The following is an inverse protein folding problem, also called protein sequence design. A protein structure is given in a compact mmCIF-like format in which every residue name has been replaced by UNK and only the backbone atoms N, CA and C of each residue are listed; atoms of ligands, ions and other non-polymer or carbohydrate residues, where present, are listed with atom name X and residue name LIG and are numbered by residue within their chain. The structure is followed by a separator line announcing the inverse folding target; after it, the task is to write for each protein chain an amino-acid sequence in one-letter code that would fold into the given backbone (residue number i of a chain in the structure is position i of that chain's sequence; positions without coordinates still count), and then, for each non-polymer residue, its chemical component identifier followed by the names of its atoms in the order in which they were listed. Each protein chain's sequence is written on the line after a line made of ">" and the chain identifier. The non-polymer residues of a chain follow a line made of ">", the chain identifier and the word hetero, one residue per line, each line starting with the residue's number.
data_IF_239344630560
#
_entry.id   IF_239344630560
#
_cell.length_a   1.000
_cell.length_b   1.000
_cell.length_c   1.000
_cell.angle_alpha   90.00
_cell.angle_beta   90.00
_cell.angle_gamma   90.00
#
_symmetry.space_group_name_H-M   'P 1'
#
loop_
_entity.id
_entity.type
_entity.pdbx_description
1 polymer ?
#
# COMPACT_ATOMS: atom_id res chain seq x y z
N UNK A 1 -23.37 -9.49 -0.13
CA UNK A 1 -23.06 -10.71 0.75
C UNK A 1 -23.45 -10.14 2.04
N UNK A 2 -24.32 -10.31 2.92
CA UNK A 2 -24.54 -9.82 3.87
C UNK A 2 -23.70 -9.99 5.06
N UNK A 3 -23.51 -9.08 5.77
CA UNK A 3 -22.55 -9.64 7.02
C UNK A 3 -23.02 -10.56 7.93
N UNK A 4 -22.28 -11.50 8.39
CA UNK A 4 -22.92 -12.53 9.30
C UNK A 4 -22.54 -12.12 10.54
N UNK A 5 -21.21 -10.96 10.88
CA UNK A 5 -21.24 -10.16 12.24
C UNK A 5 -21.36 -8.82 11.52
N UNK A 6 -21.50 -7.95 13.17
CA UNK A 6 -21.63 -6.89 13.55
C UNK A 6 -20.34 -5.80 13.11
N UNK A 7 -20.07 -4.79 12.88
CA UNK A 7 -19.01 -4.26 12.74
C UNK A 7 -18.21 -4.08 13.71
N UNK A 8 -19.18 -3.68 14.73
CA UNK A 8 -18.49 -3.66 16.05
C UNK A 8 -17.96 -4.75 17.26
N UNK A 9 -18.52 -5.98 16.68
CA UNK A 9 -18.37 -7.07 16.93
C UNK A 9 -16.58 -7.29 16.49
N UNK A 10 -16.43 -7.15 14.94
CA UNK A 10 -15.26 -7.20 14.18
C UNK A 10 -14.41 -6.06 14.54
N UNK A 11 -14.51 -4.84 15.55
CA UNK A 11 -13.55 -4.03 15.91
C UNK A 11 -13.26 -3.99 17.40
N UNK A 12 -14.52 -4.43 18.03
CA UNK A 12 -13.75 -4.86 19.92
C UNK A 12 -13.60 -6.03 20.21
N UNK A 13 -13.80 -7.15 19.32
CA UNK A 13 -13.47 -8.22 19.76
C UNK A 13 -12.76 -9.32 18.85
N UNK A 14 -12.95 -9.27 17.46
CA UNK A 14 -12.45 -9.50 16.68
C UNK A 14 -10.94 -9.15 16.39
N UNK A 15 -11.03 -7.87 16.12
CA UNK A 15 -9.69 -7.19 15.28
C UNK A 15 -8.44 -7.37 16.87
N UNK A 16 -9.26 -6.78 18.16
CA UNK A 16 -7.85 -7.16 18.96
C UNK A 16 -7.32 -8.61 19.47
N UNK A 17 -8.26 -9.67 18.84
CA UNK A 17 -7.98 -10.87 19.37
C UNK A 17 -6.53 -10.81 18.12
N UNK A 18 -6.76 -10.65 16.41
CA UNK A 18 -6.07 -11.37 15.15
C UNK A 18 -4.77 -10.15 15.45
N UNK A 19 -5.11 -9.07 16.24
CA UNK A 19 -3.83 -7.77 16.74
C UNK A 19 -2.77 -8.60 17.45
N UNK A 20 -3.37 -9.02 18.32
CA UNK A 20 -2.31 -9.94 19.47
C UNK A 20 -1.66 -10.98 18.79
N UNK A 21 -1.85 -11.58 17.78
CA UNK A 21 -1.46 -12.35 16.89
C UNK A 21 -0.29 -11.94 16.10
N UNK A 22 -0.52 -10.50 15.78
CA UNK A 22 0.72 -10.12 15.19
C UNK A 22 2.80 -9.72 15.97
N UNK A 23 2.00 -10.42 17.19
CA UNK A 23 3.15 -10.74 17.78
C UNK A 23 3.40 -12.23 18.16
N UNK A 24 2.80 -12.91 17.76
CA UNK A 24 2.72 -14.48 17.74
C UNK A 24 4.31 -14.67 17.36
N UNK A 25 5.27 -15.92 18.44
CA UNK A 25 6.65 -16.80 17.52
C UNK A 25 6.71 -17.39 16.29
N UNK A 26 5.17 -17.39 15.65
CA UNK A 26 5.39 -18.25 14.74
C UNK A 26 5.34 -17.15 13.61
N UNK A 27 5.84 -17.00 12.81
CA UNK A 27 6.30 -16.33 11.55
C UNK A 27 4.82 -16.25 10.30
N UNK A 28 4.22 -17.66 10.28
CA UNK A 28 3.14 -17.84 10.10
C UNK A 28 2.02 -17.39 10.36
N UNK A 29 1.96 -17.27 12.01
CA UNK A 29 0.77 -16.65 12.46
C UNK A 29 1.11 -15.64 12.59
N UNK A 30 1.94 -15.06 12.56
CA UNK A 30 2.19 -13.19 12.53
C UNK A 30 1.61 -12.59 10.28
N UNK A 31 2.26 -13.59 9.97
CA UNK A 31 1.51 -13.39 8.15
C UNK A 31 0.24 -13.57 8.31
N UNK A 32 -0.42 -14.87 8.91
CA UNK A 32 -2.14 -14.69 8.56
C UNK A 32 -2.29 -13.83 9.67
N UNK A 33 -2.21 -13.54 10.41
CA UNK A 33 -2.52 -12.37 11.11
C UNK A 33 -2.73 -10.87 10.43
N UNK A 34 -1.54 -10.43 9.48
CA UNK A 34 -1.61 -9.46 8.72
C UNK A 34 -3.33 -9.56 7.98
N UNK A 35 -3.00 -10.79 7.31
CA UNK A 35 -3.87 -10.51 6.55
C UNK A 35 -5.58 -10.94 7.03
N UNK A 36 -5.52 -11.39 8.38
CA UNK A 36 -7.21 -11.24 8.90
C UNK A 36 -7.41 -9.68 9.08
N UNK A 37 -5.98 -9.09 10.47
CA UNK A 37 -6.83 -7.91 10.30
C UNK A 37 -6.98 -6.83 8.67
N UNK A 38 -6.28 -6.92 7.85
CA UNK A 38 -6.72 -6.56 6.63
C UNK A 38 -8.06 -6.60 6.23
N UNK A 39 -8.69 -7.81 6.27
CA UNK A 39 -9.88 -8.93 5.41
C UNK A 39 -11.32 -8.33 7.09
N UNK A 40 -10.61 -8.01 8.36
CA UNK A 40 -11.53 -7.73 9.01
C UNK A 40 -11.73 -6.15 9.02
N UNK A 41 -10.92 -5.48 8.69
CA UNK A 41 -10.77 -3.98 8.39
C UNK A 41 -11.64 -3.71 6.84
N UNK A 42 -11.56 -4.21 6.46
CA UNK A 42 -12.35 -4.34 4.40
C UNK A 42 -13.80 -4.70 4.76
N UNK A 43 -13.65 -5.64 5.86
CA UNK A 43 -15.23 -5.88 6.33
C UNK A 43 -16.09 -5.06 6.51
N UNK A 44 -15.46 -4.13 7.67
CA UNK A 44 -16.18 -2.60 8.19
C UNK A 44 -16.80 -1.66 7.33
N UNK A 45 -18.39 -1.51 7.52
CA UNK A 45 -18.80 -0.50 6.90
C UNK A 45 -19.03 0.62 7.82
N UNK A 46 -19.54 0.36 8.86
CA UNK A 46 -19.65 1.74 9.43
C UNK A 46 -18.98 1.63 11.25
N UNK A 47 -18.32 2.95 11.29
CA UNK A 47 -17.33 3.12 12.57
C UNK A 47 -17.72 4.13 13.35
N UNK A 48 -17.49 4.51 14.12
CA UNK A 48 -17.73 5.54 15.32
C UNK A 48 -16.18 6.48 15.79
N UNK A 49 -16.94 7.45 16.35
CA UNK A 49 -15.80 8.17 16.77
C UNK A 49 -14.44 8.21 17.36
N UNK A 50 -14.44 6.45 18.72
CA UNK A 50 -13.84 5.97 18.90
C UNK A 50 -12.69 5.07 18.18
N UNK A 51 -13.06 4.72 17.06
CA UNK A 51 -12.42 3.87 16.17
C UNK A 51 -11.54 5.15 14.78
N UNK A 52 -11.12 6.79 15.63
CA UNK A 52 -10.53 7.52 14.36
C UNK A 52 -8.90 7.41 14.51
N UNK A 53 -8.29 6.84 16.12
CA UNK A 53 -7.23 6.66 16.29
C UNK A 53 -6.14 5.00 15.34
N UNK A 54 -7.61 4.22 15.37
CA UNK A 54 -7.67 2.93 14.83
C UNK A 54 -6.22 2.56 14.43
N UNK A 55 -5.61 3.26 13.18
CA UNK A 55 -4.26 3.08 12.20
C UNK A 55 -3.27 3.60 13.24
N UNK A 56 -3.50 4.74 13.45
CA UNK A 56 -2.21 5.73 13.68
C UNK A 56 -2.03 5.35 15.34
N UNK A 57 -2.31 5.13 16.38
CA UNK A 57 -1.99 5.04 17.48
C UNK A 57 -2.22 3.36 17.83
N UNK A 58 -2.96 2.12 16.94
CA UNK A 58 -3.36 0.82 17.10
C UNK A 58 -2.60 -0.14 15.92
N UNK A 59 -2.58 0.05 14.59
CA UNK A 59 -2.66 -0.96 13.85
C UNK A 59 -0.58 -0.49 13.13
N UNK A 60 -0.50 0.76 13.32
CA UNK A 60 0.90 1.39 12.26
C UNK A 60 2.01 1.01 13.12
N UNK A 61 1.78 1.54 14.55
CA UNK A 61 3.16 1.09 15.69
C UNK A 61 2.92 -0.64 15.83
N UNK A 62 2.50 -1.06 15.56
CA UNK A 62 2.49 -2.37 15.81
C UNK A 62 3.27 -3.17 14.29
N UNK A 63 2.82 -2.78 13.33
CA UNK A 63 3.16 -2.83 12.10
C UNK A 63 4.67 -2.78 12.04
N UNK A 64 5.07 -1.15 12.68
CA UNK A 64 6.25 -0.64 12.71
C UNK A 64 7.07 -1.01 13.72
N UNK A 65 6.79 -1.85 14.51
CA UNK A 65 7.73 -2.01 16.25
C UNK A 65 9.08 -2.86 15.36
N UNK A 66 10.07 -2.43 16.36
CA UNK A 66 11.31 -3.49 15.41
C UNK A 66 11.17 -5.09 16.13
N UNK A 67 10.15 -5.23 16.61
CA UNK A 67 10.10 -6.90 16.98
C UNK A 67 8.83 -7.30 16.20
N UNK A 68 8.30 -6.68 15.48
CA UNK A 68 7.77 -6.92 14.49
C UNK A 68 8.89 -6.91 13.31
N UNK A 69 8.29 -8.05 12.07
CA UNK A 69 9.59 -9.19 12.09
C UNK A 69 10.22 -9.10 11.00
N UNK A 70 12.07 -9.23 11.19
CA UNK A 70 13.37 -9.60 10.08
C UNK A 70 12.71 -10.68 9.04
N UNK A 71 11.35 -10.80 8.98
CA UNK A 71 11.48 -12.30 8.20
C UNK A 71 10.42 -11.85 7.03
N UNK A 72 11.42 -12.60 5.75
CA UNK A 72 11.05 -11.48 4.88
C UNK A 72 9.38 -12.11 4.34
N UNK A 73 9.15 -13.46 4.80
CA UNK A 73 7.43 -14.24 4.50
C UNK A 73 6.57 -13.27 5.27
N UNK A 74 6.87 -12.51 6.44
CA UNK A 74 5.55 -11.41 6.91
C UNK A 74 6.03 -10.31 6.05
N UNK A 75 6.88 -9.92 6.12
CA UNK A 75 7.40 -8.45 5.39
C UNK A 75 6.20 -8.48 3.78
N UNK A 76 6.58 -9.95 2.89
CA UNK A 76 6.07 -10.31 1.78
C UNK A 76 4.25 -10.13 2.05
N UNK A 77 4.11 -10.86 3.38
CA UNK A 77 2.49 -10.69 3.41
C UNK A 77 2.06 -9.21 3.41
N UNK A 78 2.58 -8.39 4.59
CA UNK A 78 2.49 -6.94 4.28
C UNK A 78 2.23 -6.06 3.41
N UNK A 79 3.87 -6.17 2.35
CA UNK A 79 3.60 -6.13 0.78
C UNK A 79 2.56 -6.18 0.32
N UNK A 80 1.62 -7.81 0.01
CA UNK A 80 0.48 -8.03 -0.54
C UNK A 80 -0.80 -7.47 0.04
N UNK A 81 -0.39 -6.50 0.89
CA UNK A 81 -2.04 -5.50 1.31
C UNK A 81 -1.97 -4.17 2.14
N UNK A 82 -0.37 -3.85 1.71
CA UNK A 82 -0.39 -2.33 1.94
C UNK A 82 -0.96 -1.62 1.38
N UNK A 83 -1.60 -1.82 -0.09
CA UNK A 83 -2.79 -0.98 -0.90
C UNK A 83 -3.42 -1.28 -0.14
N UNK A 84 -4.38 -2.08 0.17
CA UNK A 84 -5.78 -2.61 1.16
C UNK A 84 -5.75 -1.61 2.67
N UNK A 85 -4.50 -1.53 3.25
CA UNK A 85 -4.19 -0.50 4.66
C UNK A 85 -4.37 0.46 4.23
N UNK A 86 -3.87 0.98 2.82
CA UNK A 86 -3.87 2.15 2.65
C UNK A 86 -5.15 3.04 1.95
N UNK A 87 -5.95 2.61 1.59
CA UNK A 87 -7.47 3.02 1.20
C UNK A 87 -7.75 2.84 2.77
N UNK A 88 -7.52 1.51 3.32
CA UNK A 88 -8.74 1.56 4.75
C UNK A 88 -7.96 2.82 5.53
N UNK A 89 -7.31 2.91 5.64
CA UNK A 89 -6.77 4.38 6.83
C UNK A 89 -7.40 5.35 6.37
N UNK A 90 -6.95 5.71 5.32
CA UNK A 90 -7.79 6.76 4.64
C UNK A 90 -9.47 7.02 4.98
N UNK A 91 -9.94 6.00 4.20
CA UNK A 91 -11.32 5.98 4.50
C UNK A 91 -11.59 5.92 5.98
N UNK A 92 -10.95 5.45 7.02
CA UNK A 92 -11.72 5.45 8.20
C UNK A 92 -11.51 6.60 8.84
N UNK A 93 -10.10 7.79 8.34
CA UNK A 93 -10.56 9.02 8.76
C UNK A 93 -10.94 9.89 8.18
N UNK A 94 -11.81 9.67 7.05
CA UNK A 94 -12.55 10.65 6.16
C UNK A 94 -13.81 10.32 7.01
N UNK A 95 -14.39 9.01 6.97
CA UNK A 95 -15.58 9.12 7.89
C UNK A 95 -15.54 9.07 9.03
N UNK A 96 -14.50 9.52 10.07
CA UNK A 96 -14.46 9.70 11.45
C UNK A 96 -14.19 11.15 11.38
N UNK A 97 -13.84 11.85 10.70
CA UNK A 97 -13.94 13.36 10.35
C UNK A 97 -15.57 13.95 9.68
N UNK A 98 -15.88 12.98 9.01
CA UNK A 98 -17.41 13.33 8.59
C UNK A 98 -18.81 13.25 9.94
N UNK A 99 -18.20 12.59 10.49
CA UNK A 99 -19.09 12.27 11.77
C UNK A 99 -18.81 13.26 13.04
N UNK A 100 -17.33 14.09 13.19
CA UNK A 100 -17.45 14.97 13.82
C UNK A 100 -17.57 16.29 13.50
N UNK A 101 -17.81 16.44 12.13
CA UNK A 101 -18.23 17.58 11.62
C UNK A 101 -19.78 18.06 11.50
N UNK A 102 -20.42 16.68 11.71
CA UNK A 102 -22.12 16.45 11.66
C UNK A 102 -22.47 16.64 13.39
N UNK A 103 -21.32 16.13 14.33
CA UNK A 103 -21.79 16.58 15.66
C UNK A 103 -21.61 17.63 16.36
N UNK A 104 -20.14 18.40 15.77
CA UNK A 104 -19.86 19.57 15.56
C UNK A 104 -19.65 21.14 14.82
N UNK A 105 -20.27 22.59 15.59
CA UNK A 105 -20.28 23.64 14.18
C UNK A 105 -18.43 23.68 13.77
N UNK A 106 -17.84 23.48 12.71
CA UNK A 106 -16.92 23.39 12.21
C UNK A 106 -15.81 24.88 12.48
N UNK A 107 -14.72 24.01 13.47
CA UNK A 107 -13.89 25.36 13.71
C UNK A 107 -12.39 25.16 13.19
N UNK A 108 -11.41 26.18 13.20
CA UNK A 108 -10.68 25.87 12.09
C UNK A 108 -9.48 24.40 13.63
N UNK A 109 -9.58 24.33 14.53
CA UNK A 109 -9.10 22.89 15.25
C UNK A 109 -9.65 21.45 14.98
N UNK A 110 -10.24 21.49 14.37
CA UNK A 110 -10.94 20.35 13.81
C UNK A 110 -10.42 20.07 12.87
N UNK A 111 -10.21 20.92 11.33
CA UNK A 111 -10.09 20.85 10.22
C UNK A 111 -8.44 20.37 10.38
N UNK A 112 -7.49 21.21 10.98
CA UNK A 112 -6.12 21.31 11.61
C UNK A 112 -5.52 19.96 11.89
N UNK A 113 -6.46 18.84 12.83
CA UNK A 113 -6.51 17.70 13.64
C UNK A 113 -6.76 16.82 12.41
N UNK A 114 -7.18 17.22 11.49
CA UNK A 114 -7.61 15.58 10.26
C UNK A 114 -6.31 16.24 9.40
N UNK A 115 -5.85 17.24 9.37
CA UNK A 115 -4.62 17.38 8.11
C UNK A 115 -3.49 16.54 8.81
N UNK A 116 -2.82 17.18 10.30
CA UNK A 116 -2.27 16.38 11.18
C UNK A 116 -2.05 14.87 10.86
N UNK A 117 -3.29 14.15 10.65
CA UNK A 117 -3.97 12.68 11.02
C UNK A 117 -3.30 12.52 9.38
N UNK A 118 -4.25 13.21 8.49
CA UNK A 118 -3.64 12.55 6.95
C UNK A 118 -2.36 12.32 6.96
N UNK A 119 -1.75 13.78 7.33
CA UNK A 119 0.13 13.49 7.13
C UNK A 119 0.59 12.48 7.84
N UNK A 120 0.29 12.34 9.03
CA UNK A 120 1.12 11.26 9.55
C UNK A 120 0.78 9.81 8.97
N UNK A 121 -0.62 9.50 8.41
CA UNK A 121 -1.02 8.42 7.87
C UNK A 121 -0.22 8.18 6.38
N UNK A 122 -0.01 9.46 5.83
CA UNK A 122 0.69 9.84 4.37
C UNK A 122 2.16 8.85 4.53
N UNK A 123 2.53 9.63 5.71
CA UNK A 123 4.21 9.23 6.01
C UNK A 123 4.86 8.02 6.53
N UNK A 124 3.70 7.79 7.28
CA UNK A 124 3.74 5.94 7.66
C UNK A 124 4.00 4.91 6.62
N UNK A 125 2.39 5.68 5.35
CA UNK A 125 2.14 4.67 4.04
C UNK A 125 3.89 4.68 3.09
N UNK A 126 4.35 5.93 2.98
CA UNK A 126 5.25 6.48 2.05
C UNK A 126 6.66 5.33 2.76
N UNK A 127 7.13 5.77 4.31
CA UNK A 127 8.09 5.02 4.75
C UNK A 127 8.01 3.52 4.50
N UNK A 128 7.03 2.93 4.75
CA UNK A 128 6.74 1.65 4.53
C UNK A 128 6.79 1.05 3.25
N UNK A 129 6.04 2.13 1.94
CA UNK A 129 6.43 1.52 1.10
C UNK A 129 8.01 1.43 0.66
N UNK A 130 8.74 2.03 0.78
CA UNK A 130 10.26 2.35 0.87
C UNK A 130 10.78 1.25 1.27
N UNK A 131 10.52 1.24 2.86
CA UNK A 131 10.99 0.07 3.26
C UNK A 131 11.03 -1.15 2.56
N UNK A 132 9.79 -1.87 1.76
CA UNK A 132 9.60 -2.56 1.32
C UNK A 132 9.88 -2.76 0.02
N UNK A 133 10.47 -1.41 -0.52
CA UNK A 133 10.79 -1.41 -2.06
C UNK A 133 12.57 -1.89 -2.05
N UNK A 134 13.22 -1.50 -1.05
CA UNK A 134 14.72 -1.75 -0.82
C UNK A 134 14.82 -2.84 -0.17
N UNK A 135 14.02 -3.00 0.66
CA UNK A 135 14.13 -5.02 1.41
C UNK A 135 15.07 -4.32 2.55
N UNK A 136 15.50 -5.54 2.90
CA UNK A 136 16.25 -5.90 4.26
C UNK A 136 18.09 -7.20 3.50
N UNK A 137 18.54 -7.61 4.54
CA UNK A 137 19.44 -8.14 4.31
C UNK A 137 19.04 -9.69 3.58
N UNK A 138 17.94 -10.15 4.18
CA UNK A 138 17.29 -11.19 3.82
C UNK A 138 16.30 -10.83 2.98
N UNK A 139 16.11 -9.98 1.73
CA UNK A 139 15.14 -9.64 0.36
C UNK A 139 16.79 -9.28 -0.58
N UNK A 140 17.75 -10.05 -0.66
CA UNK A 140 18.63 -9.99 -1.84
C UNK A 140 18.07 -9.48 -3.27
N UNK A 141 16.96 -10.60 -3.72
CA UNK A 141 16.70 -10.26 -4.46
C UNK A 141 15.21 -9.34 -4.98
N UNK A 142 15.10 -8.72 -4.46
CA UNK A 142 14.23 -7.57 -4.18
C UNK A 142 12.67 -8.68 -4.14
N UNK A 143 12.29 -9.60 -3.48
CA UNK A 143 10.71 -10.26 -3.66
C UNK A 143 10.07 -9.45 -2.94
N UNK A 144 10.63 -8.83 -2.15
CA UNK A 144 9.19 -7.80 -1.46
C UNK A 144 9.01 -6.63 -2.43
N UNK A 145 9.51 -6.26 -3.27
CA UNK A 145 9.35 -5.05 -4.16
C UNK A 145 8.70 -5.62 -5.39
N UNK A 146 9.10 -6.80 -5.85
CA UNK A 146 8.24 -7.25 -6.41
C UNK A 146 6.82 -7.55 -6.16
N UNK A 147 6.67 -8.47 -5.10
CA UNK A 147 4.87 -8.47 -4.43
C UNK A 147 4.43 -7.14 -4.26
N UNK A 148 5.20 -6.01 -3.84
CA UNK A 148 4.48 -4.24 -4.18
C UNK A 148 3.63 -4.30 -5.46
N UNK A 149 4.97 -4.15 -6.89
CA UNK A 149 4.27 -4.27 -8.02
C UNK A 149 3.38 -5.06 -8.45
N UNK A 150 2.87 -6.48 -7.89
CA UNK A 150 2.03 -7.00 -7.96
C UNK A 150 0.90 -6.95 -7.16
N UNK A 151 0.89 -6.25 -6.27
CA UNK A 151 -0.20 -5.60 -5.93
C UNK A 151 -1.22 -4.77 -6.82
N UNK A 152 -2.74 -4.50 -5.52
CA UNK A 152 -3.19 -3.51 -6.32
C UNK A 152 -2.51 -2.22 -6.07
N UNK A 153 -1.59 -1.32 -6.99
CA UNK A 153 -1.05 -0.22 -6.96
C UNK A 153 -1.61 1.21 -7.63
N UNK A 154 -3.06 0.79 -8.22
CA UNK A 154 -3.87 1.76 -8.21
C UNK A 154 -4.71 2.36 -6.96
N UNK A 155 -4.75 1.42 -6.00
CA UNK A 155 -4.97 1.80 -4.47
C UNK A 155 -4.30 2.86 -3.79
N UNK A 156 -2.64 2.54 -3.81
CA UNK A 156 -1.69 3.58 -3.47
C UNK A 156 -1.78 4.86 -4.35
N UNK A 157 -1.94 4.40 -5.34
CA UNK A 157 -1.76 5.76 -6.47
C UNK A 157 -3.38 6.74 -6.07
N UNK A 158 -3.80 6.33 -5.62
CA UNK A 158 -5.70 7.48 -5.47
C UNK A 158 -5.01 7.73 -3.83
N UNK A 159 -5.11 6.81 -3.14
CA UNK A 159 -4.38 7.29 -1.53
C UNK A 159 -3.67 8.28 -1.79
N UNK A 160 -1.89 7.98 -2.01
CA UNK A 160 -1.42 9.36 -2.45
C UNK A 160 -1.88 10.58 -3.21
N UNK A 161 -2.59 10.29 -4.09
CA UNK A 161 -2.86 11.75 -5.29
C UNK A 161 -1.66 11.40 -6.21
N UNK A 162 -1.93 12.32 -7.41
CA UNK A 162 -0.95 12.06 -8.31
C UNK A 162 0.04 12.90 -7.83
N UNK A 163 0.44 14.22 -7.54
CA UNK A 163 1.58 14.33 -7.16
C UNK A 163 2.41 13.61 -6.28
N UNK A 164 1.99 13.12 -5.09
CA UNK A 164 2.80 12.29 -4.39
C UNK A 164 2.81 11.00 -4.61
N UNK A 165 2.10 10.55 -5.98
CA UNK A 165 2.51 9.22 -6.66
C UNK A 165 3.53 9.47 -7.51
N UNK A 166 3.55 10.25 -8.16
CA UNK A 166 5.23 11.03 -8.98
C UNK A 166 6.21 10.86 -8.00
N UNK A 167 6.23 11.40 -6.59
CA UNK A 167 6.99 11.38 -5.83
C UNK A 167 7.90 10.13 -5.12
N UNK A 168 6.87 9.24 -4.88
CA UNK A 168 6.65 8.09 -3.68
C UNK A 168 6.90 7.01 -4.74
N UNK A 169 6.05 6.81 -5.61
CA UNK A 169 5.93 5.62 -6.85
C UNK A 169 7.06 5.50 -7.42
N UNK A 170 7.10 6.92 -8.49
CA UNK A 170 7.51 6.78 -9.84
C UNK A 170 9.08 6.91 -9.56
N UNK A 171 9.43 7.74 -8.18
CA UNK A 171 11.12 7.72 -8.17
C UNK A 171 11.26 6.78 -7.52
N UNK A 172 10.61 5.47 -7.19
CA UNK A 172 11.55 4.24 -7.58
C UNK A 172 11.61 3.07 -8.38
N UNK A 173 11.07 4.11 -9.43
CA UNK A 173 10.56 2.91 -10.88
C UNK A 173 12.53 2.74 -11.50
N UNK A 174 13.14 3.46 -11.27
CA UNK A 174 14.29 3.57 -12.09
C UNK A 174 15.31 2.24 -11.17
N UNK A 175 15.18 2.18 -10.10
CA UNK A 175 15.70 1.22 -9.11
C UNK A 175 15.06 0.26 -9.37
N UNK A 176 14.42 -0.08 -9.48
CA UNK A 176 13.22 -1.40 -9.76
C UNK A 176 13.66 -2.01 -10.80
N UNK A 177 13.66 -1.12 -12.14
CA UNK A 177 13.92 -1.38 -13.62
C UNK A 177 15.70 -2.10 -13.02
N UNK A 178 16.57 -1.73 -12.46
CA UNK A 178 18.21 -1.81 -12.23
C UNK A 178 18.08 -3.05 -11.25
N UNK A 179 17.15 -3.59 -10.45
CA UNK A 179 16.93 -4.88 -9.62
C UNK A 179 17.38 -5.92 -10.53
N UNK A 180 18.52 -7.11 -10.11
CA UNK A 180 18.82 -8.58 -10.53
C UNK A 180 17.71 -9.18 -10.86
N UNK A 181 16.52 -9.47 -10.54
CA UNK A 181 15.50 -10.06 -10.84
C UNK A 181 14.71 -9.73 -11.53
N UNK A 182 14.78 -10.59 -12.29
CA UNK A 182 13.80 -10.01 -13.88
C UNK A 182 12.49 -10.31 -13.17
N UNK A 183 11.84 -11.33 -12.33
CA UNK A 183 10.75 -10.96 -12.13
C UNK A 183 9.88 -9.82 -11.46
N UNK A 184 10.86 -9.22 -11.19
CA UNK A 184 10.54 -7.93 -10.51
C UNK A 184 10.53 -7.05 -11.17
N UNK A 185 11.24 -6.84 -12.37
CA UNK A 185 11.45 -5.87 -13.61
C UNK A 185 10.26 -6.45 -14.97
N UNK A 186 10.04 -7.21 -14.99
CA UNK A 186 8.50 -7.96 -15.95
C UNK A 186 7.46 -7.40 -14.80
N UNK A 187 7.36 -8.03 -13.88
CA UNK A 187 6.03 -7.30 -13.17
C UNK A 187 5.85 -5.60 -13.01
N UNK A 188 6.95 -5.15 -13.01
CA UNK A 188 6.90 -3.52 -12.89
C UNK A 188 6.65 -2.65 -14.15
N UNK A 189 6.03 -4.21 -15.68
CA UNK A 189 5.98 -2.97 -16.84
C UNK A 189 4.09 -3.53 -16.56
N UNK A 190 3.87 -4.53 -15.94
CA UNK A 190 2.22 -4.46 -15.65
C UNK A 190 1.64 -3.28 -14.86
N UNK A 191 2.78 -3.21 -13.63
CA UNK A 191 1.84 -2.45 -12.56
C UNK A 191 2.22 -0.88 -13.71
N UNK A 192 3.55 -0.47 -14.25
CA UNK A 192 3.65 1.02 -14.85
C UNK A 192 2.66 1.07 -15.74
N UNK A 193 1.96 0.50 -16.51
CA UNK A 193 0.45 0.97 -16.77
C UNK A 193 -0.29 1.32 -15.98
N UNK A 194 -0.82 0.64 -15.17
CA UNK A 194 -1.61 1.14 -14.21
C UNK A 194 -1.25 2.82 -13.64
N UNK A 195 0.44 2.84 -13.10
CA UNK A 195 0.35 4.11 -12.29
C UNK A 195 0.16 5.48 -13.59
N UNK A 196 0.74 4.69 -14.94
CA UNK A 196 0.71 5.78 -15.89
C UNK A 196 -0.98 5.86 -16.10
N UNK A 197 -1.67 5.15 -15.94
CA UNK A 197 -3.15 5.50 -16.41
C UNK A 197 -3.59 6.37 -15.68
N UNK A 198 -3.24 6.52 -14.23
CA UNK A 198 -3.57 6.90 -13.05
C UNK A 198 -3.01 8.16 -12.89
N UNK A 199 -1.96 9.02 -13.70
CA UNK A 199 -0.97 10.17 -13.51
C UNK A 199 -1.95 10.69 -14.77
N UNK A 200 -1.72 10.05 -15.92
CA UNK A 200 -2.08 10.79 -17.25
C UNK A 200 -1.12 11.34 -18.03
N UNK A 201 -0.76 12.58 -18.84
CA UNK A 201 -0.25 13.05 -19.65
C UNK A 201 1.03 13.26 -18.84
N UNK A 202 1.27 13.92 -17.70
CA UNK A 202 2.30 13.75 -17.05
C UNK A 202 3.24 12.69 -16.69
N UNK A 203 2.97 11.28 -17.28
CA UNK A 203 3.80 10.16 -16.89
C UNK A 203 4.15 10.06 -18.27
N UNK A 204 4.33 10.52 -19.39
CA UNK A 204 5.39 10.52 -20.48
C UNK A 204 7.16 11.03 -20.14
N UNK A 205 6.97 11.59 -19.32
CA UNK A 205 8.37 12.30 -18.93
C UNK A 205 9.43 10.84 -18.17
N UNK A 206 8.82 10.01 -17.50
CA UNK A 206 9.45 8.90 -16.98
C UNK A 206 9.24 7.46 -17.33
N UNK A 207 8.20 7.58 -18.19
CA UNK A 207 7.85 5.88 -19.14
C UNK A 207 8.89 5.98 -19.67
N UNK A 208 9.10 6.54 -20.89
CA UNK A 208 9.93 6.48 -21.91
C UNK A 208 11.40 6.14 -21.86
N UNK A 209 12.12 6.25 -20.94
CA UNK A 209 13.58 5.92 -20.18
C UNK A 209 13.16 4.48 -20.08
N UNK A 210 12.24 4.28 -19.15
CA UNK A 210 11.78 2.84 -18.26
C UNK A 210 11.69 2.10 -19.88
N UNK A 211 10.87 2.66 -20.57
CA UNK A 211 10.75 1.40 -21.94
C UNK A 211 11.83 1.03 -22.49
N UNK A 212 12.55 2.15 -23.09
CA UNK A 212 13.84 1.91 -23.62
C UNK A 212 14.93 1.31 -23.14
N UNK A 213 14.69 1.37 -21.53
CA UNK A 213 15.62 0.13 -20.83
C UNK A 213 14.83 -1.13 -20.82
N UNK A 214 14.09 -1.30 -20.44
CA UNK A 214 12.70 -2.49 -21.05
C UNK A 214 13.27 -3.52 -22.17
N UNK A 215 13.36 -2.89 -23.13
CA UNK A 215 13.47 -3.14 -24.56
C UNK A 215 14.88 -3.58 -24.52
N UNK A 216 15.67 -3.69 -23.96
CA UNK A 216 17.43 -3.87 -24.02
C UNK A 216 17.23 -5.06 -22.88
N UNK A 217 16.15 -5.10 -22.41
CA UNK A 217 16.95 -6.42 -20.91
C UNK A 217 17.18 -7.75 -21.62
N UNK A 218 18.27 -8.05 -20.83
CA UNK A 218 18.96 -9.29 -21.06
C UNK A 218 17.70 -10.42 -21.09
N UNK A 219 16.72 -10.49 -20.18
CA UNK A 219 15.62 -11.37 -19.96
C UNK A 219 14.59 -11.79 -20.98
N UNK A 220 14.48 -11.84 -21.67
CA UNK A 220 13.18 -12.45 -23.14
C UNK A 220 11.38 -12.05 -22.39
N UNK A 221 11.31 -12.72 -21.28
CA UNK A 221 10.68 -12.17 -20.28
C UNK A 221 9.87 -11.08 -19.82
N UNK A 222 11.01 -9.87 -19.54
CA UNK A 222 11.10 -8.46 -19.25
C UNK A 222 10.37 -7.65 -20.30
N UNK A 223 11.48 -8.18 -21.70
CA UNK A 223 10.90 -7.46 -23.34
C UNK A 223 9.63 -7.61 -23.67
N UNK A 224 9.47 -8.59 -23.22
CA UNK A 224 7.66 -9.45 -23.92
C UNK A 224 6.79 -8.19 -22.87
N UNK A 225 7.13 -7.72 -21.71
CA UNK A 225 6.71 -7.08 -20.98
C UNK A 225 6.05 -5.81 -21.09
N UNK A 226 7.44 -5.33 -21.55
CA UNK A 226 7.62 -4.12 -22.36
C UNK A 226 6.64 -4.14 -23.23
N UNK A 227 7.04 -5.14 -24.34
CA UNK A 227 5.84 -4.68 -25.61
C UNK A 227 4.55 -4.79 -25.59
N UNK A 228 3.97 -5.32 -24.11
CA UNK A 228 2.97 -5.83 -23.89
C UNK A 228 2.42 -4.70 -23.10
N UNK A 229 3.12 -4.00 -22.38
CA UNK A 229 2.86 -2.28 -21.69
C UNK A 229 2.37 -1.39 -23.24
N UNK A 230 3.84 -1.45 -24.08
CA UNK A 230 3.17 -0.50 -25.20
C UNK A 230 2.06 -0.42 -25.80
N UNK A 231 1.67 -1.80 -26.66
CA UNK A 231 0.00 -2.01 -26.72
C UNK A 231 -1.01 -1.59 -25.74
N UNK A 232 -0.31 -1.44 -24.71
CA UNK A 232 -1.34 -0.82 -23.16
C UNK A 232 -1.45 0.49 -23.85
N UNK A 233 -0.52 1.09 -23.94
CA UNK A 233 -0.20 2.64 -24.01
C UNK A 233 -0.77 3.30 -25.34
N UNK A 234 -0.71 2.73 -26.02
CA UNK A 234 -1.12 3.09 -27.48
C UNK A 234 -2.59 2.55 -27.62
N UNK A 235 -3.10 2.12 -26.42
CA UNK A 235 -4.81 2.04 -26.57
C UNK A 235 -5.20 2.74 -25.61
N UNK A 236 -4.65 3.50 -24.77
CA UNK A 236 -5.00 4.66 -23.32
C UNK A 236 -4.42 6.21 -24.23
N UNK A 237 -4.12 5.74 -25.64
CA UNK A 237 -3.83 7.11 -26.29
C UNK A 237 -4.93 7.69 -27.23
#
# INVERSE_FOLDING_TARGET
>A
MIPLVDDQIILDRILPYVHAMLSDDFHRVRADAIRTVVFAISSVKNINQENADLFSEYLFPTLSSPHFPDDCYVRSNLAKYLSVLAEHSLRFLEKTYLIEERNHIINNDLFKNYEDELKGVHTWMQGKFGDLIHGENDDPNGQLAETLCRSDLIRLCTFFGKRKTIEVICGHLTTLLSQPNWRLRAALFDSLVTVASYIGLESELFILPLLNQGLLDEEEFVVYRVLKALACFVRLS
#
